data_IF_311393797829
#
_entry.id   IF_311393797829
#
_cell.length_a   1.000
_cell.length_b   1.000
_cell.length_c   1.000
_cell.angle_alpha   90.00
_cell.angle_beta   90.00
_cell.angle_gamma   90.00
#
_symmetry.space_group_name_H-M   'P 1'
#
loop_
_entity.id
_entity.type
_entity.pdbx_description
1 polymer ?
#
# COMPACT_ATOMS: atom_id res chain seq x y z
N UNK A 1 -45.42 3.35 -69.09
CA UNK A 1 -45.41 2.72 -67.46
C UNK A 1 -43.99 3.31 -66.80
N UNK A 2 -42.59 3.45 -67.64
CA UNK A 2 -41.37 4.29 -67.03
C UNK A 2 -41.25 5.30 -66.47
N UNK A 3 -42.36 6.38 -66.95
CA UNK A 3 -42.21 7.32 -66.24
C UNK A 3 -43.21 8.19 -64.87
N UNK A 4 -43.78 7.53 -64.69
CA UNK A 4 -44.49 7.32 -63.62
C UNK A 4 -44.13 6.66 -62.05
N UNK A 5 -43.25 6.01 -62.59
CA UNK A 5 -42.62 5.14 -61.38
C UNK A 5 -41.23 6.12 -61.35
N UNK A 6 -40.96 6.84 -62.22
CA UNK A 6 -39.54 7.56 -61.46
C UNK A 6 -40.24 9.21 -60.70
N UNK A 7 -41.30 9.47 -61.26
CA UNK A 7 -41.71 10.82 -60.63
C UNK A 7 -42.70 10.46 -58.80
N UNK A 8 -43.02 9.02 -58.92
CA UNK A 8 -43.11 8.88 -57.92
C UNK A 8 -41.65 8.49 -56.66
N UNK A 9 -40.79 7.97 -57.58
CA UNK A 9 -39.83 7.43 -56.48
C UNK A 9 -38.61 9.29 -56.45
N UNK A 10 -38.91 10.16 -57.24
CA UNK A 10 -38.50 11.69 -56.97
C UNK A 10 -39.15 12.03 -55.99
N UNK A 11 -40.88 12.41 -55.86
CA UNK A 11 -41.95 12.46 -54.60
C UNK A 11 -41.28 11.98 -53.57
N UNK A 12 -40.89 10.59 -53.21
CA UNK A 12 -40.67 10.32 -52.35
C UNK A 12 -39.65 9.98 -51.47
N UNK A 13 -38.33 10.47 -52.27
CA UNK A 13 -37.26 10.78 -51.65
C UNK A 13 -36.89 12.23 -51.43
N UNK A 14 -37.61 12.91 -52.22
CA UNK A 14 -37.94 14.41 -51.65
C UNK A 14 -38.80 14.68 -50.45
N UNK A 15 -39.83 14.32 -50.68
CA UNK A 15 -40.76 13.98 -49.27
C UNK A 15 -39.78 13.12 -47.68
N UNK A 16 -39.16 12.23 -47.91
CA UNK A 16 -38.32 11.77 -47.01
C UNK A 16 -37.35 12.30 -46.63
N UNK A 17 -36.41 13.08 -47.31
CA UNK A 17 -35.19 13.98 -47.60
C UNK A 17 -36.25 15.46 -46.41
N UNK A 18 -36.83 16.03 -46.97
CA UNK A 18 -37.92 17.38 -46.28
C UNK A 18 -38.27 16.49 -44.89
N UNK A 19 -38.76 15.76 -44.74
CA UNK A 19 -39.33 15.38 -43.43
C UNK A 19 -38.42 14.84 -42.01
N UNK A 20 -36.95 14.64 -43.28
CA UNK A 20 -35.94 14.48 -42.03
C UNK A 20 -35.54 16.07 -41.12
N UNK A 21 -35.45 17.04 -42.38
CA UNK A 21 -34.91 18.17 -42.14
C UNK A 21 -36.06 18.82 -41.25
N UNK A 22 -37.15 18.54 -40.72
CA UNK A 22 -38.18 19.14 -40.05
C UNK A 22 -38.04 19.34 -38.47
N UNK A 23 -37.23 18.12 -37.87
CA UNK A 23 -37.12 17.88 -36.21
C UNK A 23 -36.05 17.67 -36.41
N UNK A 24 -34.69 19.00 -36.23
CA UNK A 24 -33.58 19.07 -35.90
C UNK A 24 -33.37 20.75 -34.55
N UNK A 25 -35.06 20.75 -34.16
CA UNK A 25 -34.55 22.02 -33.09
C UNK A 25 -33.54 21.36 -31.92
N UNK A 26 -32.46 21.98 -32.68
CA UNK A 26 -31.34 21.90 -31.40
C UNK A 26 -31.97 22.79 -30.31
N UNK A 27 -31.39 22.11 -28.78
CA UNK A 27 -31.41 23.29 -27.32
C UNK A 27 -30.52 23.54 -27.06
N UNK A 28 -30.18 24.71 -27.10
CA UNK A 28 -29.08 25.63 -26.79
C UNK A 28 -28.79 25.74 -25.01
N UNK A 29 -27.64 25.03 -24.97
CA UNK A 29 -27.06 25.89 -23.45
C UNK A 29 -26.17 25.91 -23.06
N UNK A 30 -25.39 26.95 -22.78
CA UNK A 30 -24.03 27.38 -22.80
C UNK A 30 -23.19 27.41 -23.71
N UNK A 31 -22.34 26.45 -24.38
CA UNK A 31 -21.27 26.56 -25.40
C UNK A 31 -22.18 24.86 -26.23
N UNK A 32 -22.68 24.21 -25.50
CA UNK A 32 -23.10 23.27 -26.02
C UNK A 32 -24.85 22.89 -26.69
N UNK A 33 -24.80 22.60 -27.90
CA UNK A 33 -26.63 22.32 -28.11
C UNK A 33 -26.38 20.91 -27.93
N UNK A 34 -28.08 20.41 -28.14
CA UNK A 34 -28.15 19.75 -26.97
C UNK A 34 -29.51 18.71 -28.25
N UNK A 35 -29.71 17.02 -28.16
CA UNK A 35 -30.86 16.95 -29.10
C UNK A 35 -32.18 16.93 -28.47
N UNK A 36 -32.00 16.92 -26.89
CA UNK A 36 -32.76 16.32 -26.36
C UNK A 36 -32.98 17.69 -25.09
N UNK A 37 -34.37 17.68 -24.51
CA UNK A 37 -34.79 18.62 -23.54
C UNK A 37 -34.41 18.10 -22.24
N UNK A 38 -34.06 16.94 -21.89
CA UNK A 38 -33.83 16.55 -21.00
C UNK A 38 -32.39 16.51 -20.80
N UNK A 39 -31.72 16.59 -21.54
CA UNK A 39 -29.99 16.20 -21.92
C UNK A 39 -29.70 17.88 -21.63
N UNK A 40 -30.64 18.53 -22.34
CA UNK A 40 -30.01 20.20 -21.85
C UNK A 40 -30.22 20.53 -20.44
N UNK A 41 -31.82 19.95 -19.61
CA UNK A 41 -31.71 19.90 -18.10
C UNK A 41 -30.55 19.48 -17.18
N UNK A 42 -30.37 18.31 -17.58
CA UNK A 42 -29.47 17.46 -17.16
C UNK A 42 -27.43 18.66 -17.13
N UNK A 43 -27.24 19.29 -18.39
CA UNK A 43 -26.28 20.00 -18.73
C UNK A 43 -26.23 20.91 -17.42
N UNK A 44 -27.59 21.98 -17.77
CA UNK A 44 -27.42 23.07 -17.12
C UNK A 44 -27.76 22.84 -15.45
N UNK A 45 -28.27 21.63 -15.04
CA UNK A 45 -28.04 21.37 -13.68
C UNK A 45 -26.73 20.76 -13.64
N UNK A 46 -25.74 20.21 -13.72
CA UNK A 46 -24.34 19.92 -13.85
C UNK A 46 -23.72 21.19 -13.60
N UNK A 47 -23.62 22.17 -14.76
CA UNK A 47 -23.33 23.45 -14.84
C UNK A 47 -23.39 23.97 -13.62
N UNK A 48 -24.64 24.55 -13.10
CA UNK A 48 -24.66 25.09 -11.73
C UNK A 48 -24.12 24.04 -10.59
N UNK A 49 -24.20 22.73 -10.58
CA UNK A 49 -23.07 22.13 -9.34
C UNK A 49 -22.20 22.29 -9.36
N UNK A 50 -20.97 22.07 -10.58
CA UNK A 50 -20.12 22.87 -10.94
C UNK A 50 -19.74 24.46 -10.52
N UNK A 51 -20.51 25.27 -10.96
CA UNK A 51 -19.94 26.08 -10.31
C UNK A 51 -20.18 26.42 -8.69
N UNK A 52 -21.05 25.81 -8.34
CA UNK A 52 -20.94 25.68 -6.66
C UNK A 52 -20.25 25.61 -6.25
N UNK A 53 -19.44 23.77 -6.69
CA UNK A 53 -18.05 23.32 -6.41
C UNK A 53 -16.65 24.00 -6.60
N UNK A 54 -16.76 24.46 -7.84
CA UNK A 54 -15.54 25.45 -8.58
C UNK A 54 -15.55 26.57 -7.42
N UNK A 55 -16.16 27.51 -7.22
CA UNK A 55 -15.78 28.71 -5.91
C UNK A 55 -15.51 27.81 -4.32
N UNK A 56 -15.64 26.63 -4.22
CA UNK A 56 -15.13 26.63 -2.93
C UNK A 56 -13.88 25.03 -3.25
N UNK A 57 -13.16 25.16 -4.58
CA UNK A 57 -11.89 24.57 -4.47
C UNK A 57 -10.55 25.11 -3.95
N UNK A 58 -10.15 25.12 -3.17
CA UNK A 58 -9.02 25.56 -2.97
C UNK A 58 -7.67 25.04 -3.63
N UNK A 59 -7.51 25.57 -4.94
CA UNK A 59 -6.41 25.42 -6.22
C UNK A 59 -4.99 25.05 -5.48
N UNK A 60 -4.70 26.04 -4.10
CA UNK A 60 -3.29 26.02 -3.67
C UNK A 60 -3.35 24.53 -3.04
N UNK A 61 -4.21 23.61 -2.68
CA UNK A 61 -4.11 22.29 -2.32
C UNK A 61 -4.39 20.71 -3.21
N UNK A 62 -3.07 20.95 -4.51
CA UNK A 62 -3.36 19.78 -5.70
C UNK A 62 -3.61 18.70 -4.85
N UNK A 63 -3.54 17.97 -3.89
CA UNK A 63 -3.83 16.62 -3.19
C UNK A 63 -5.44 16.85 -3.22
N UNK A 64 -5.61 18.27 -2.53
CA UNK A 64 -7.27 17.66 -2.70
C UNK A 64 -8.22 17.66 -3.99
N UNK A 65 -7.75 18.79 -4.86
CA UNK A 65 -7.91 18.88 -6.01
C UNK A 65 -8.10 17.38 -6.65
N UNK A 66 -7.07 16.56 -6.24
CA UNK A 66 -6.74 15.21 -6.93
C UNK A 66 -7.66 14.35 -6.51
N UNK A 67 -8.38 14.14 -4.87
CA UNK A 67 -9.04 13.57 -4.26
C UNK A 67 -10.26 13.64 -4.73
N UNK A 68 -10.71 15.14 -5.26
CA UNK A 68 -11.82 15.47 -5.99
C UNK A 68 -12.32 14.76 -7.17
N UNK A 69 -11.14 14.92 -8.38
CA UNK A 69 -11.12 14.37 -9.67
C UNK A 69 -11.29 12.82 -9.46
N UNK A 70 -10.35 12.12 -9.04
CA UNK A 70 -10.85 10.87 -8.81
C UNK A 70 -12.15 10.60 -8.39
N UNK A 71 -12.37 10.80 -7.57
CA UNK A 71 -14.16 10.49 -7.05
C UNK A 71 -15.06 11.07 -7.73
N UNK A 72 -15.04 12.18 -8.74
CA UNK A 72 -16.18 12.68 -9.71
C UNK A 72 -15.82 11.35 -10.86
N UNK A 73 -14.32 10.65 -11.29
CA UNK A 73 -14.36 9.90 -12.10
C UNK A 73 -15.16 8.36 -11.41
N UNK A 74 -14.56 8.23 -10.17
CA UNK A 74 -15.02 6.66 -9.67
C UNK A 74 -16.80 6.38 -9.68
N UNK A 75 -16.92 7.99 -8.86
CA UNK A 75 -18.76 7.73 -9.20
C UNK A 75 -19.08 8.04 -10.12
N UNK A 76 -18.74 8.53 -11.22
CA UNK A 76 -19.20 8.64 -12.73
C UNK A 76 -20.46 10.34 -12.42
N UNK A 77 -20.13 10.89 -11.63
CA UNK A 77 -20.76 12.20 -11.79
C UNK A 77 -21.59 13.43 -12.20
N UNK A 78 -20.14 13.51 -13.53
CA UNK A 78 -20.37 14.14 -14.28
C UNK A 78 -20.72 13.08 -16.04
N UNK A 79 -22.09 13.56 -16.46
CA UNK A 79 -21.93 12.99 -17.68
C UNK A 79 -22.67 14.07 -19.22
N UNK A 80 -22.21 15.55 -18.93
CA UNK A 80 -22.68 16.51 -19.66
C UNK A 80 -21.04 16.89 -20.88
N UNK A 81 -21.23 17.39 -21.98
CA UNK A 81 -20.34 18.10 -22.11
C UNK A 81 -19.68 19.03 -21.40
N UNK A 82 -20.03 19.86 -20.53
CA UNK A 82 -19.93 20.77 -19.44
C UNK A 82 -18.90 20.42 -18.13
N UNK A 83 -19.57 19.04 -18.02
CA UNK A 83 -18.95 18.15 -16.80
C UNK A 83 -17.38 17.56 -17.39
N UNK A 84 -17.48 17.10 -18.42
CA UNK A 84 -16.58 16.99 -19.62
C UNK A 84 -15.54 17.78 -19.33
N UNK A 85 -15.48 18.93 -19.67
CA UNK A 85 -14.71 20.33 -19.91
C UNK A 85 -14.22 20.69 -18.71
N UNK A 86 -15.05 20.64 -17.62
CA UNK A 86 -14.57 20.56 -16.57
C UNK A 86 -13.12 19.64 -15.70
N UNK A 87 -13.66 18.38 -16.47
CA UNK A 87 -12.81 17.31 -15.75
C UNK A 87 -11.69 17.69 -16.89
N UNK A 88 -11.49 17.86 -17.88
CA UNK A 88 -10.55 18.23 -18.31
C UNK A 88 -9.61 19.43 -17.77
N UNK A 89 -10.14 20.60 -17.45
CA UNK A 89 -9.84 21.64 -16.93
C UNK A 89 -8.70 21.14 -15.02
N UNK A 90 -9.57 20.11 -14.59
CA UNK A 90 -9.24 19.58 -13.06
C UNK A 90 -7.82 18.80 -13.61
N UNK A 91 -8.01 18.01 -14.56
CA UNK A 91 -6.92 17.53 -15.23
C UNK A 91 -5.60 18.26 -15.50
N UNK A 92 -6.05 18.97 -16.43
CA UNK A 92 -4.54 20.31 -16.56
C UNK A 92 -4.23 20.89 -15.81
N UNK A 93 -4.89 21.14 -14.85
CA UNK A 93 -4.19 21.21 -13.67
C UNK A 93 -4.10 20.62 -12.47
N UNK A 94 -3.64 19.52 -12.82
CA UNK A 94 -3.39 18.42 -11.74
C UNK A 94 -2.15 17.96 -12.36
N UNK A 95 -2.29 17.95 -14.02
CA UNK A 95 -0.91 17.85 -14.45
C UNK A 95 0.15 18.83 -14.54
N UNK A 96 -0.26 20.16 -14.43
CA UNK A 96 0.74 21.40 -14.12
C UNK A 96 1.07 21.22 -12.50
N UNK A 97 0.48 20.35 -11.63
CA UNK A 97 0.95 20.20 -9.99
C UNK A 97 1.51 19.02 -9.98
N UNK A 98 2.13 18.09 -10.40
CA UNK A 98 2.58 17.13 -10.58
C UNK A 98 3.31 16.64 -9.31
N UNK A 99 3.71 17.23 -9.04
CA UNK A 99 5.41 16.98 -8.32
C UNK A 99 4.69 17.11 -6.56
N UNK A 100 3.59 17.88 -7.08
CA UNK A 100 2.69 17.58 -5.36
C UNK A 100 1.52 16.62 -4.74
N UNK A 101 2.21 15.55 -6.31
CA UNK A 101 0.97 14.50 -6.02
C UNK A 101 1.40 12.80 -5.50
N UNK A 102 0.82 12.06 -4.70
CA UNK A 102 1.28 10.98 -4.20
C UNK A 102 1.06 9.89 -4.97
N UNK A 103 0.18 9.96 -5.73
CA UNK A 103 0.07 9.36 -6.75
C UNK A 103 -0.34 10.05 -8.21
N UNK A 104 -0.47 8.54 -9.34
CA UNK A 104 -0.56 8.87 -10.88
C UNK A 104 -2.81 9.43 -11.04
N UNK A 105 -2.29 10.33 -12.09
CA UNK A 105 -3.42 10.57 -12.50
C UNK A 105 -4.16 9.91 -13.04
N UNK A 106 -5.50 9.79 -12.66
CA UNK A 106 -6.40 8.88 -13.30
C UNK A 106 -7.06 9.43 -15.13
N UNK A 107 -6.92 8.26 -15.64
CA UNK A 107 -7.52 8.79 -17.14
C UNK A 107 -9.14 9.30 -17.27
N UNK A 108 -9.48 10.22 -17.85
CA UNK A 108 -11.06 10.24 -18.02
C UNK A 108 -11.42 9.28 -18.93
N UNK A 109 -12.34 8.03 -18.16
CA UNK A 109 -13.10 6.76 -19.43
C UNK A 109 -13.46 7.50 -20.46
N UNK A 110 -13.13 6.48 -21.54
CA UNK A 110 -13.24 6.83 -23.20
C UNK A 110 -14.97 6.67 -23.14
N UNK A 111 -15.24 5.28 -22.76
CA UNK A 111 -17.09 4.82 -22.22
C UNK A 111 -17.91 6.17 -22.42
N UNK A 112 -17.66 7.49 -21.72
CA UNK A 112 -18.58 8.78 -21.75
C UNK A 112 -18.85 8.91 -22.95
N UNK A 113 -17.69 9.08 -23.79
CA UNK A 113 -18.11 9.16 -25.14
C UNK A 113 -18.73 8.52 -26.36
N UNK A 114 -19.47 7.32 -25.80
CA UNK A 114 -19.33 6.33 -27.02
C UNK A 114 -20.56 5.63 -26.46
N UNK A 115 -21.11 5.71 -25.40
CA UNK A 115 -22.35 4.93 -24.78
C UNK A 115 -23.59 5.67 -25.53
N UNK A 116 -24.17 4.77 -26.50
CA UNK A 116 -25.65 5.03 -26.81
C UNK A 116 -27.01 4.95 -25.76
N UNK A 117 -26.54 4.42 -24.26
CA UNK A 117 -27.36 4.53 -23.53
C UNK A 117 -27.13 5.73 -22.24
N UNK A 118 -26.31 6.73 -22.71
CA UNK A 118 -25.84 7.96 -21.74
C UNK A 118 -27.08 8.52 -21.36
N UNK A 119 -27.91 8.70 -22.23
CA UNK A 119 -29.41 9.22 -21.90
C UNK A 119 -30.24 8.77 -20.90
N UNK A 120 -30.12 6.68 -20.60
CA UNK A 120 -30.48 5.98 -19.31
C UNK A 120 -29.60 6.68 -18.07
N UNK A 121 -28.19 6.54 -18.60
CA UNK A 121 -27.57 7.30 -17.14
C UNK A 121 -27.69 8.51 -16.93
N UNK A 122 -28.19 9.43 -17.54
CA UNK A 122 -28.07 11.06 -17.12
C UNK A 122 -28.60 11.08 -16.64
N UNK A 123 -29.10 11.24 -15.07
CA UNK A 123 -29.63 11.58 -14.24
C UNK A 123 -28.51 12.15 -12.77
N UNK A 124 -27.98 12.98 -12.42
CA UNK A 124 -26.80 13.25 -11.43
C UNK A 124 -26.98 11.91 -10.49
N UNK A 125 -25.89 11.28 -10.53
CA UNK A 125 -26.19 10.49 -9.37
C UNK A 125 -25.87 10.76 -8.17
N UNK A 126 -26.83 11.05 -7.74
CA UNK A 126 -26.11 11.35 -5.86
C UNK A 126 -25.66 13.09 -5.87
N UNK A 127 -25.21 13.64 -4.33
CA UNK A 127 -24.66 14.91 -4.44
C UNK A 127 -23.36 15.18 -4.71
N UNK A 128 -23.04 15.60 -5.58
CA UNK A 128 -21.63 15.92 -6.36
C UNK A 128 -20.88 16.29 -4.95
N UNK A 129 -19.49 15.80 -5.23
CA UNK A 129 -18.83 15.72 -3.64
C UNK A 129 -18.55 16.87 -3.59
N UNK A 130 -18.72 17.13 -2.04
CA UNK A 130 -18.04 18.41 -1.64
C UNK A 130 -16.71 18.74 -1.30
N UNK A 131 -15.79 19.93 -1.46
CA UNK A 131 -14.65 19.77 -0.76
C UNK A 131 -13.70 19.50 0.60
N UNK A 132 -15.11 19.49 1.58
CA UNK A 132 -14.74 19.23 2.80
C UNK A 132 -14.69 17.35 3.15
N UNK A 133 -15.35 16.82 2.14
CA UNK A 133 -15.24 15.39 2.01
C UNK A 133 -14.39 14.78 1.35
N UNK A 134 -13.28 15.70 0.57
CA UNK A 134 -12.14 15.30 -0.16
C UNK A 134 -11.24 15.53 0.78
N UNK A 135 -11.00 16.82 1.58
CA UNK A 135 -10.11 16.84 2.87
C UNK A 135 -10.18 15.85 3.97
N UNK A 136 -11.53 15.55 4.33
CA UNK A 136 -11.67 14.55 5.40
C UNK A 136 -11.35 12.94 5.13
N UNK A 137 -10.83 13.19 3.23
CA UNK A 137 -10.44 11.73 3.08
C UNK A 137 -8.71 11.78 3.29
N UNK A 138 -8.08 12.70 2.69
CA UNK A 138 -6.92 13.60 2.63
C UNK A 138 -6.63 13.24 4.11
N UNK A 139 -6.97 13.64 5.20
CA UNK A 139 -6.79 13.70 6.98
C UNK A 139 -6.75 11.88 7.30
N UNK A 140 -7.90 11.20 7.24
CA UNK A 140 -8.07 10.11 7.37
C UNK A 140 -6.87 9.05 6.04
N UNK A 141 -6.46 8.95 5.68
CA UNK A 141 -5.00 8.58 4.13
C UNK A 141 -4.39 8.97 5.36
N UNK A 142 -3.66 10.60 5.76
CA UNK A 142 -2.59 10.77 6.14
C UNK A 142 -1.93 9.75 7.67
N UNK A 143 -3.72 10.04 8.23
CA UNK A 143 -3.53 9.46 9.61
C UNK A 143 -3.75 8.16 9.63
N UNK A 144 -4.08 7.13 8.63
CA UNK A 144 -3.19 5.99 8.32
C UNK A 144 -2.51 5.89 8.32
N UNK A 145 -1.75 6.39 7.04
CA UNK A 145 -0.19 6.43 7.05
C UNK A 145 0.58 6.22 8.12
N UNK A 146 0.15 7.54 9.04
CA UNK A 146 0.95 7.51 9.91
C UNK A 146 1.00 6.63 11.43
N UNK A 147 -0.29 6.13 11.51
CA UNK A 147 -0.16 4.68 12.49
C UNK A 147 0.27 3.69 11.82
N UNK A 148 0.10 3.58 10.59
CA UNK A 148 1.09 2.66 10.19
C UNK A 148 2.40 2.23 10.07
N UNK A 149 3.29 3.55 9.96
CA UNK A 149 4.46 4.07 9.82
C UNK A 149 4.63 3.93 11.97
N UNK A 150 3.63 4.32 13.10
CA UNK A 150 3.91 4.09 14.14
C UNK A 150 4.05 2.25 14.30
N UNK A 151 3.03 1.83 13.96
CA UNK A 151 2.97 -0.04 14.10
C UNK A 151 4.39 -0.31 13.82
N UNK A 152 5.00 0.27 12.03
CA UNK A 152 6.23 -0.44 12.30
C UNK A 152 7.31 -0.69 12.64
N UNK A 153 7.55 1.10 13.22
CA UNK A 153 8.38 1.16 14.06
C UNK A 153 8.54 0.70 15.46
N UNK A 154 7.56 0.35 16.04
CA UNK A 154 7.30 -0.35 17.47
C UNK A 154 7.14 -1.95 16.97
N UNK A 155 7.20 -2.28 15.95
CA UNK A 155 7.53 -3.83 15.58
C UNK A 155 8.78 -3.96 15.31
N UNK A 156 9.76 -2.98 14.66
CA UNK A 156 11.27 -3.45 14.41
C UNK A 156 11.62 -3.02 15.89
N UNK A 157 11.14 -2.31 16.71
CA UNK A 157 12.02 -2.04 17.90
C UNK A 157 11.85 -3.29 18.91
N UNK A 158 10.69 -4.10 18.78
CA UNK A 158 10.42 -5.24 19.45
C UNK A 158 11.31 -5.92 18.84
N UNK A 159 11.66 -6.47 17.76
CA UNK A 159 12.37 -7.32 17.19
C UNK A 159 13.39 -7.55 17.62
N UNK A 160 14.19 -6.33 17.57
CA UNK A 160 15.72 -5.99 17.44
C UNK A 160 15.70 -5.99 19.39
N UNK A 161 14.89 -5.62 20.07
CA UNK A 161 15.17 -6.27 21.62
C UNK A 161 15.06 -7.81 22.02
N UNK A 162 14.02 -8.45 20.97
CA UNK A 162 14.56 -10.30 21.27
C UNK A 162 15.81 -10.39 20.42
N UNK A 163 16.48 -9.65 19.44
CA UNK A 163 17.44 -10.16 18.97
C UNK A 163 18.84 -10.24 20.26
N UNK A 164 18.87 -9.07 20.15
CA UNK A 164 19.80 -8.21 21.32
C UNK A 164 20.21 -9.35 22.73
N UNK A 165 18.49 -9.64 23.43
CA UNK A 165 18.47 -10.18 24.57
C UNK A 165 19.06 -12.10 24.39
N UNK A 166 18.49 -12.40 22.89
CA UNK A 166 19.43 -13.68 22.59
C UNK A 166 20.85 -13.83 22.70
N UNK A 167 21.01 -12.67 21.59
CA UNK A 167 22.34 -12.50 21.34
C UNK A 167 23.32 -12.59 22.77
N UNK A 168 22.58 -11.44 24.01
CA UNK A 168 22.92 -12.03 25.28
C UNK A 168 23.26 -12.71 26.38
N UNK A 169 22.14 -13.88 26.03
CA UNK A 169 22.24 -14.94 26.51
C UNK A 169 23.33 -16.01 25.57
N UNK A 170 23.40 -16.21 24.90
CA UNK A 170 24.56 -16.73 23.87
C UNK A 170 26.06 -16.13 24.37
N UNK A 171 26.11 -14.92 24.46
CA UNK A 171 27.62 -14.44 25.15
C UNK A 171 28.11 -14.94 26.47
N UNK A 172 26.67 -14.88 27.58
CA UNK A 172 26.42 -15.22 29.10
C UNK A 172 26.85 -16.85 28.72
N UNK A 173 26.22 -17.66 28.31
CA UNK A 173 26.56 -19.26 27.75
C UNK A 173 28.21 -19.04 27.30
N UNK A 174 29.35 -18.63 26.66
CA UNK A 174 30.52 -18.41 26.10
C UNK A 174 30.57 -18.04 27.39
N UNK A 175 30.22 -17.17 28.27
CA UNK A 175 31.70 -16.41 29.59
C UNK A 175 31.69 -17.59 30.65
N UNK A 176 29.99 -18.31 30.62
CA UNK A 176 30.27 -19.31 31.52
C UNK A 176 31.20 -20.14 31.53
N UNK A 177 31.06 -20.96 29.91
CA UNK A 177 31.72 -22.07 29.59
C UNK A 177 33.25 -21.95 29.53
N UNK A 178 33.62 -20.34 29.48
CA UNK A 178 35.25 -20.46 29.78
C UNK A 178 35.44 -20.08 31.06
N UNK A 179 34.40 -19.74 31.97
CA UNK A 179 34.96 -19.47 33.06
C UNK A 179 34.68 -20.62 34.03
N UNK A 180 34.00 -21.60 33.42
CA UNK A 180 34.12 -23.00 34.24
C UNK A 180 34.97 -23.69 34.08
N UNK A 181 35.62 -23.99 35.51
CA UNK A 181 36.92 -24.89 36.11
C UNK A 181 35.85 -26.72 35.91
N UNK A 182 35.36 -27.02 34.21
CA UNK A 182 34.35 -28.04 34.46
C UNK A 182 36.06 -28.67 34.09
N UNK A 183 36.57 -29.70 33.98
CA UNK A 183 37.53 -30.21 33.37
C UNK A 183 37.52 -30.48 32.23
N UNK A 184 37.76 -30.03 31.08
CA UNK A 184 37.55 -29.81 29.62
C UNK A 184 38.69 -31.17 29.30
N UNK A 185 38.08 -32.09 29.03
CA UNK A 185 38.63 -33.46 28.15
C UNK A 185 40.10 -33.67 28.13
N UNK A 186 40.68 -32.26 27.89
CA UNK A 186 42.02 -32.42 28.35
C UNK A 186 43.10 -32.59 29.42
N UNK A 187 41.94 -32.10 30.62
CA UNK A 187 42.57 -31.68 32.24
C UNK A 187 42.60 -32.78 32.71
N UNK A 188 41.38 -33.83 32.44
CA UNK A 188 41.42 -34.85 33.18
C UNK A 188 42.57 -36.26 33.52
N UNK A 189 43.24 -36.43 32.45
CA UNK A 189 44.18 -37.07 32.50
C UNK A 189 45.29 -36.97 33.32
N UNK A 190 45.87 -35.51 33.15
CA UNK A 190 46.62 -34.89 33.99
C UNK A 190 46.76 -35.32 35.12
N UNK A 191 45.40 -34.60 36.08
CA UNK A 191 44.81 -34.79 37.53
C UNK A 191 44.52 -36.39 37.89
N UNK A 192 44.49 -36.82 36.83
CA UNK A 192 44.48 -38.62 37.36
C UNK A 192 45.78 -39.22 37.29
N UNK A 193 46.60 -38.68 36.30
CA UNK A 193 47.91 -39.25 36.36
C UNK A 193 49.19 -38.41 37.89
N UNK A 194 48.70 -37.37 38.05
CA UNK A 194 49.14 -36.66 39.40
C UNK A 194 48.84 -37.29 40.67
N UNK A 195 47.42 -37.64 40.92
CA UNK A 195 46.95 -38.76 41.85
C UNK A 195 47.64 -40.52 41.78
N UNK A 196 47.50 -40.82 40.94
CA UNK A 196 49.12 -41.81 40.47
C UNK A 196 50.21 -41.89 41.27
N UNK A 197 51.15 -40.37 40.63
CA UNK A 197 52.03 -40.41 41.00
C UNK A 197 52.19 -40.18 42.68
N UNK A 198 51.36 -39.46 43.22
CA UNK A 198 51.24 -39.40 44.88
C UNK A 198 50.86 -40.67 45.75
N UNK A 199 49.77 -41.38 45.50
CA UNK A 199 49.93 -43.52 45.31
C UNK A 199 51.18 -43.73 45.16
N UNK A 200 52.11 -43.52 44.49
CA UNK A 200 53.26 -44.20 44.32
C UNK A 200 54.15 -43.40 45.37
N UNK A 201 54.25 -42.52 45.51
CA UNK A 201 55.25 -41.51 46.08
C UNK A 201 55.02 -41.92 47.80
N UNK A 202 53.72 -42.19 48.32
CA UNK A 202 53.15 -42.96 49.70
C UNK A 202 53.49 -43.88 49.89
N UNK A 203 53.37 -44.97 48.37
CA UNK A 203 53.66 -46.10 48.35
C UNK A 203 55.04 -46.64 49.01
N UNK A 204 55.75 -46.47 48.21
CA UNK A 204 57.26 -46.22 48.45
C UNK A 204 57.45 -45.92 49.95
N UNK A 205 57.19 -45.03 50.47
CA UNK A 205 57.61 -43.64 51.82
C UNK A 205 57.08 -44.92 52.82
N UNK A 206 55.80 -45.67 52.86
CA UNK A 206 55.99 -46.72 53.33
C UNK A 206 56.37 -47.94 53.51
N UNK A 207 56.51 -48.72 52.08
CA UNK A 207 58.10 -49.53 51.80
C UNK A 207 58.78 -49.46 52.82
N UNK A 208 59.61 -48.07 52.77
CA UNK A 208 61.18 -47.60 53.05
C UNK A 208 60.81 -47.90 54.47
N UNK A 209 59.14 -47.61 54.91
CA UNK A 209 59.45 -47.23 56.80
C UNK A 209 59.10 -48.54 57.16
N UNK A 210 58.27 -49.50 56.35
CA UNK A 210 58.11 -51.12 56.71
C UNK A 210 59.77 -51.74 56.45
N UNK A 211 60.39 -51.41 55.69
CA UNK A 211 61.73 -52.05 55.48
C UNK A 211 62.78 -51.80 56.27
N UNK A 212 63.07 -50.71 57.11
CA UNK A 212 63.86 -50.02 58.04
C UNK A 212 63.21 -50.73 58.91
N UNK A 213 61.76 -51.26 59.72
CA UNK A 213 61.60 -52.25 60.69
C UNK A 213 61.59 -53.74 60.36
N UNK A 214 61.57 -53.65 59.47
CA UNK A 214 62.24 -55.48 58.83
C UNK A 214 63.24 -55.45 59.43
N UNK A 215 64.59 -54.38 59.16
CA UNK A 215 65.84 -54.60 59.26
C UNK A 215 66.14 -54.37 60.89
N UNK A 216 65.43 -53.68 61.70
CA UNK A 216 65.54 -53.62 62.75
C UNK A 216 65.15 -54.70 63.99
N UNK A 217 63.77 -55.41 62.83
CA UNK A 217 63.95 -56.89 63.61
C UNK A 217 64.25 -58.26 63.06
N UNK A 218 64.99 -58.40 62.13
CA UNK A 218 65.82 -58.95 61.36
C UNK A 218 65.17 -60.39 60.81
N UNK A 219 63.90 -59.42 60.67
CA UNK A 219 63.45 -60.26 60.05
C UNK A 219 63.75 -60.38 58.45
N UNK A 220 64.42 -61.23 57.55
CA UNK A 220 64.65 -61.26 56.24
C UNK A 220 62.82 -62.05 55.14
N UNK A 221 62.33 -61.54 54.92
CA UNK A 221 61.25 -62.32 54.28
C UNK A 221 61.80 -63.55 53.35
N UNK A 222 61.04 -64.86 53.76
CA UNK A 222 61.10 -65.72 52.94
C UNK A 222 60.48 -65.87 51.83
N UNK A 223 60.44 -66.07 50.57
CA UNK A 223 59.91 -66.16 49.12
C UNK A 223 58.70 -66.86 49.82
#
# INVERSE_FOLDING_TARGET
MAENDKKNLKENIVGEAVDNYKNTVRIEQGFFSYKSSDEAKLAASEADAISKLNGKIDYNRPQTVHILYDKIIDQNMLHSPEGTTFLIELRTYLEDNLSALDHSIKGIPSEKFNDPDAERQGKLKGKLITVADAEKRLDRIRNARKRDAENFRKSKLTRDIIIVFLAACILAMLVISGLSDTPSILNYENELQDKYADWETELNERESAVRAKEKELGITSRE
#
